data_IF_711367790017
#
_entry.id   IF_711367790017
#
_cell.length_a   1.000
_cell.length_b   1.000
_cell.length_c   1.000
_cell.angle_alpha   90.00
_cell.angle_beta   90.00
_cell.angle_gamma   90.00
#
_symmetry.space_group_name_H-M   'P 1'
#
loop_
_entity.id
_entity.type
_entity.pdbx_description
1 polymer ?
#
# COMPACT_ATOMS: atom_id res chain seq x y z
N UNK A 1 -1.44 -5.46 -12.36
CA UNK A 1 -1.18 -7.09 -11.40
C UNK A 1 -1.88 -7.98 -12.41
N UNK A 2 -2.93 -7.70 -12.21
CA UNK A 2 -3.86 -9.02 -13.24
C UNK A 2 -3.50 -9.26 -14.56
N UNK A 3 -3.15 -8.69 -15.27
CA UNK A 3 -2.76 -8.94 -16.52
C UNK A 3 -1.54 -9.36 -17.05
N UNK A 4 -0.55 -8.57 -16.01
CA UNK A 4 1.09 -9.08 -16.03
C UNK A 4 1.00 -10.53 -15.25
N UNK A 5 -0.10 -10.81 -14.48
CA UNK A 5 -0.03 -12.53 -13.99
C UNK A 5 -0.65 -13.25 -14.87
N UNK A 6 -1.48 -13.26 -15.48
CA UNK A 6 -2.06 -14.27 -16.80
C UNK A 6 -1.41 -14.05 -17.79
N UNK A 7 -0.18 -13.41 -17.91
CA UNK A 7 1.41 -13.42 -19.12
C UNK A 7 2.22 -14.03 -18.13
N UNK A 8 2.50 -14.06 -17.02
CA UNK A 8 3.48 -14.78 -16.61
C UNK A 8 3.76 -16.31 -16.97
N UNK A 9 5.27 -16.58 -17.47
CA UNK A 9 6.12 -17.33 -18.36
C UNK A 9 5.51 -18.98 -17.52
N UNK A 10 6.00 -18.76 -15.52
CA UNK A 10 5.96 -19.78 -15.15
C UNK A 10 6.63 -19.74 -13.61
N UNK A 11 6.58 -20.89 -12.79
CA UNK A 11 7.47 -21.34 -11.58
C UNK A 11 7.30 -20.17 -10.22
N UNK A 12 7.08 -20.96 -9.24
CA UNK A 12 7.10 -20.20 -8.01
C UNK A 12 8.04 -21.05 -7.25
N UNK A 13 8.31 -20.10 -5.89
CA UNK A 13 9.10 -20.78 -5.06
C UNK A 13 9.65 -21.70 -4.10
N UNK A 14 8.02 -22.37 -4.54
CA UNK A 14 7.72 -23.71 -3.95
C UNK A 14 7.74 -25.10 -5.81
N UNK A 15 7.51 -24.35 -6.99
CA UNK A 15 7.40 -25.21 -7.40
C UNK A 15 7.98 -24.59 -8.76
N UNK A 16 9.60 -24.39 -9.38
CA UNK A 16 9.70 -23.77 -10.18
C UNK A 16 9.29 -24.08 -12.21
N UNK A 17 9.13 -25.42 -12.16
CA UNK A 17 8.42 -26.18 -13.29
C UNK A 17 6.86 -25.80 -13.68
N UNK A 18 6.19 -25.06 -12.33
CA UNK A 18 4.88 -24.55 -12.70
C UNK A 18 4.27 -23.85 -14.36
N UNK A 19 3.60 -24.03 -14.97
CA UNK A 19 3.36 -22.90 -16.13
C UNK A 19 2.45 -21.90 -15.74
N UNK A 20 2.76 -20.67 -15.52
CA UNK A 20 2.19 -19.73 -15.47
C UNK A 20 2.01 -19.07 -14.16
N UNK A 21 0.86 -17.93 -13.72
CA UNK A 21 1.16 -17.99 -12.48
C UNK A 21 0.44 -18.20 -11.19
N UNK A 22 0.84 -18.70 -10.30
CA UNK A 22 -0.10 -19.20 -8.95
C UNK A 22 -0.47 -18.27 -8.10
N UNK A 23 -1.64 -18.33 -7.70
CA UNK A 23 -2.21 -17.26 -7.15
C UNK A 23 -2.39 -17.38 -5.82
N UNK A 24 -1.85 -19.21 -5.48
CA UNK A 24 -1.32 -19.37 -4.01
C UNK A 24 -0.18 -19.47 -3.30
N UNK A 25 1.08 -19.44 -5.07
CA UNK A 25 2.32 -19.76 -4.01
C UNK A 25 2.97 -18.33 -4.48
N UNK A 26 2.80 -17.71 -6.01
CA UNK A 26 3.52 -16.56 -6.42
C UNK A 26 3.10 -15.27 -5.69
N UNK A 27 4.27 -14.56 -5.22
CA UNK A 27 4.55 -13.09 -4.89
C UNK A 27 3.82 -12.00 -5.83
N UNK A 28 3.69 -11.38 -5.54
CA UNK A 28 2.84 -10.07 -6.17
C UNK A 28 3.70 -9.50 -6.59
N UNK A 29 5.20 -9.65 -6.25
CA UNK A 29 6.22 -8.78 -6.54
C UNK A 29 7.00 -9.61 -7.54
N UNK A 30 7.02 -10.74 -7.98
CA UNK A 30 7.45 -11.92 -8.77
C UNK A 30 6.86 -11.21 -10.22
N UNK A 31 5.72 -10.61 -10.58
CA UNK A 31 5.58 -10.28 -11.72
C UNK A 31 6.22 -8.78 -12.18
N UNK A 32 6.98 -8.64 -10.85
CA UNK A 32 7.90 -7.17 -10.90
C UNK A 32 8.79 -8.14 -11.14
N UNK A 33 9.08 -9.09 -11.92
CA UNK A 33 10.69 -9.45 -12.14
C UNK A 33 10.86 -9.46 -13.87
N UNK A 34 11.80 -9.27 -14.45
CA UNK A 34 12.11 -9.29 -15.78
C UNK A 34 12.81 -10.88 -15.67
N UNK A 35 12.59 -11.90 -15.14
CA UNK A 35 12.87 -13.22 -15.02
C UNK A 35 12.45 -13.53 -14.20
N UNK A 36 11.54 -14.50 -15.03
CA UNK A 36 10.47 -15.73 -13.86
C UNK A 36 11.15 -16.52 -12.75
N UNK A 37 10.75 -17.51 -11.97
CA UNK A 37 11.38 -18.74 -11.10
C UNK A 37 11.53 -19.82 -12.47
N UNK A 38 11.06 -19.81 -13.47
CA UNK A 38 11.67 -21.01 -14.42
C UNK A 38 12.55 -20.54 -15.11
N UNK A 39 12.96 -19.09 -15.13
CA UNK A 39 14.58 -18.55 -16.01
C UNK A 39 13.82 -18.18 -17.16
N UNK A 40 12.68 -17.93 -17.43
CA UNK A 40 11.99 -17.55 -18.84
C UNK A 40 11.78 -16.22 -18.41
N UNK A 41 12.18 -15.12 -19.89
CA UNK A 41 11.74 -13.64 -19.34
C UNK A 41 10.52 -13.18 -19.43
N UNK A 42 9.99 -12.67 -18.85
CA UNK A 42 8.94 -12.17 -18.65
C UNK A 42 8.47 -10.68 -19.21
N UNK A 43 8.13 -11.37 -20.59
CA UNK A 43 8.15 -9.79 -21.17
C UNK A 43 6.94 -8.84 -20.64
N UNK A 44 5.69 -9.20 -20.11
CA UNK A 44 5.05 -8.59 -19.44
C UNK A 44 5.19 -7.76 -18.15
N UNK A 45 6.31 -7.95 -17.25
CA UNK A 45 6.90 -7.42 -16.40
C UNK A 45 7.28 -5.64 -16.00
N UNK A 46 7.20 -5.05 -17.45
CA UNK A 46 6.44 -3.39 -17.40
C UNK A 46 5.42 -3.01 -17.07
N UNK A 47 4.42 -4.03 -17.77
CA UNK A 47 2.38 -3.63 -17.11
C UNK A 47 2.77 -3.95 -15.37
N UNK A 48 3.43 -4.86 -14.87
CA UNK A 48 3.44 -5.36 -13.39
C UNK A 48 3.92 -3.80 -13.07
N UNK A 49 5.33 -3.00 -12.89
CA UNK A 49 5.43 -2.62 -12.78
C UNK A 49 5.15 -0.68 -12.67
N UNK A 50 4.16 -0.83 -14.07
CA UNK A 50 3.35 0.40 -14.17
C UNK A 50 2.10 -0.18 -13.24
N UNK A 51 1.69 -1.19 -12.93
CA UNK A 51 0.96 -1.65 -11.82
C UNK A 51 1.15 -0.80 -10.55
N UNK A 52 2.52 -1.12 -10.33
CA UNK A 52 2.93 -0.80 -9.07
C UNK A 52 3.30 0.52 -8.64
N UNK A 53 3.45 1.03 -9.77
CA UNK A 53 3.86 2.82 -9.87
C UNK A 53 2.73 3.17 -9.56
N UNK A 54 1.38 2.85 -10.19
CA UNK A 54 -0.26 3.13 -10.06
C UNK A 54 -0.78 3.00 -8.70
N UNK A 55 -0.19 1.96 -8.18
CA UNK A 55 -0.46 1.40 -6.67
C UNK A 55 0.24 2.31 -5.99
N UNK A 56 1.40 2.56 -5.75
CA UNK A 56 2.48 3.60 -4.87
C UNK A 56 1.61 5.14 -5.05
N UNK A 57 1.50 5.35 -5.98
CA UNK A 57 0.93 7.13 -6.79
C UNK A 57 0.02 6.61 -6.05
N UNK A 58 -1.62 6.33 -5.79
CA UNK A 58 -2.31 6.18 -5.13
C UNK A 58 -2.40 6.57 -4.09
N UNK A 59 -1.83 5.81 -2.64
CA UNK A 59 -1.40 5.70 -1.69
C UNK A 59 -0.24 7.06 -1.10
N UNK A 60 0.66 7.37 -2.40
CA UNK A 60 1.01 9.00 -2.24
C UNK A 60 0.52 9.99 -1.91
N UNK A 61 -0.91 10.03 -3.24
CA UNK A 61 -2.01 11.24 -3.02
C UNK A 61 -2.42 11.09 -1.75
N UNK A 62 -2.90 9.67 -1.36
CA UNK A 62 -3.94 9.69 0.12
C UNK A 62 -2.34 10.85 0.92
N UNK A 63 -1.27 10.26 1.41
CA UNK A 63 -0.49 10.97 2.18
C UNK A 63 -0.77 12.51 1.67
N UNK A 64 -0.05 12.62 0.48
CA UNK A 64 -0.24 14.11 0.06
C UNK A 64 -1.52 14.99 0.53
N UNK A 65 -2.45 14.32 0.23
CA UNK A 65 -3.70 15.24 0.82
C UNK A 65 -4.38 15.01 1.73
N UNK A 66 -4.07 13.79 2.82
CA UNK A 66 -4.83 13.55 4.08
C UNK A 66 -5.21 14.95 4.92
N UNK A 67 -3.71 15.28 4.66
CA UNK A 67 -3.24 16.38 6.09
C UNK A 67 -4.81 17.67 5.28
N UNK A 68 -4.68 17.78 4.44
CA UNK A 68 -5.50 19.44 4.28
C UNK A 68 -6.78 18.68 4.56
N UNK A 69 -7.24 17.53 3.92
CA UNK A 69 -8.80 17.30 4.83
C UNK A 69 -8.94 17.17 6.12
N UNK A 70 -7.87 17.16 6.88
CA UNK A 70 -8.06 16.95 8.49
C UNK A 70 -7.65 18.58 8.91
N UNK A 71 -7.13 19.17 7.96
CA UNK A 71 -7.23 20.82 8.15
C UNK A 71 -5.53 20.45 9.47
N UNK A 72 -4.86 19.68 9.20
CA UNK A 72 -3.86 19.16 9.87
C UNK A 72 -2.64 20.55 10.18
N UNK A 73 -2.06 20.89 10.74
CA UNK A 73 -1.00 22.10 11.16
C UNK A 73 0.03 21.36 11.85
N UNK A 74 0.84 22.23 11.32
CA UNK A 74 2.55 22.21 12.51
C UNK A 74 3.54 20.82 11.54
N UNK A 75 4.17 20.65 12.47
CA UNK A 75 4.94 19.03 12.07
C UNK A 75 4.61 18.03 11.62
N UNK A 76 3.22 17.41 11.96
CA UNK A 76 2.76 16.07 11.44
C UNK A 76 1.90 16.54 10.61
N UNK A 77 2.08 17.72 9.90
CA UNK A 77 1.65 18.04 8.13
C UNK A 77 2.87 17.47 7.24
N UNK A 78 3.91 18.27 7.74
CA UNK A 78 5.25 17.58 7.58
C UNK A 78 5.83 16.11 7.50
N UNK A 79 5.68 15.67 8.95
CA UNK A 79 5.56 14.25 8.60
C UNK A 79 4.66 13.46 7.50
N UNK A 80 3.56 13.34 8.09
CA UNK A 80 2.73 12.82 7.08
C UNK A 80 3.30 12.88 5.83
N UNK A 81 3.28 14.21 4.85
CA UNK A 81 3.40 14.36 3.70
C UNK A 81 4.63 13.45 3.57
N UNK A 82 5.73 14.41 3.71
CA UNK A 82 7.25 13.80 3.11
C UNK A 82 7.38 12.59 3.47
N UNK A 83 7.48 11.86 4.53
CA UNK A 83 7.78 10.55 5.35
C UNK A 83 6.28 9.79 4.56
N UNK A 84 5.50 10.27 4.09
CA UNK A 84 4.62 8.75 3.31
C UNK A 84 5.26 9.01 1.76
N UNK A 85 5.27 10.38 1.25
CA UNK A 85 5.93 9.73 -0.04
C UNK A 85 7.41 9.71 -0.26
N UNK A 86 8.25 9.43 0.52
CA UNK A 86 9.62 9.20 0.34
C UNK A 86 9.56 7.84 0.59
N UNK A 87 8.78 7.17 1.88
CA UNK A 87 8.23 5.83 1.86
C UNK A 87 7.83 5.20 0.74
N UNK A 88 6.63 5.95 -0.01
CA UNK A 88 6.16 5.40 -1.85
C UNK A 88 7.06 5.47 -2.68
N UNK A 89 7.94 6.36 -2.48
CA UNK A 89 8.87 6.43 -3.70
C UNK A 89 10.04 4.71 -3.54
N UNK A 90 9.91 4.81 -2.58
CA UNK A 90 11.32 3.58 -1.51
C UNK A 90 10.62 2.28 -2.18
N UNK A 91 9.19 2.20 -2.33
CA UNK A 91 8.43 1.12 -2.28
C UNK A 91 8.30 1.07 -3.80
N UNK A 92 8.42 2.16 -4.44
CA UNK A 92 8.51 2.22 -5.74
C UNK A 92 9.59 1.10 -6.55
N UNK A 93 10.52 1.43 -6.06
CA UNK A 93 12.21 0.73 -5.74
C UNK A 93 12.36 -0.74 -5.59
N UNK A 94 11.45 -1.36 -4.81
CA UNK A 94 11.21 -2.81 -4.50
C UNK A 94 11.66 -3.68 -5.69
N UNK A 95 11.73 -3.29 -6.87
CA UNK A 95 12.02 -4.33 -7.73
C UNK A 95 13.22 -4.45 -8.29
N UNK A 96 14.10 -3.34 -7.79
CA UNK A 96 15.81 -3.47 -8.11
C UNK A 96 16.39 -4.48 -7.39
N UNK A 97 17.80 -4.66 -7.57
CA UNK A 97 18.41 -5.49 -6.52
C UNK A 97 18.64 -5.18 -5.20
N UNK A 98 17.86 -3.94 -4.97
CA UNK A 98 17.99 -3.35 -3.30
C UNK A 98 16.61 -3.91 -3.02
N UNK A 99 15.62 -4.95 -3.34
CA UNK A 99 14.52 -5.03 -2.80
C UNK A 99 14.32 -5.22 -1.34
N UNK A 100 15.04 -5.94 -0.59
CA UNK A 100 15.62 -6.02 0.87
C UNK A 100 15.53 -4.91 1.56
N UNK A 101 16.39 -3.99 0.88
CA UNK A 101 16.74 -2.71 1.55
C UNK A 101 15.43 -1.77 1.53
N UNK A 102 15.46 -2.07 0.24
CA UNK A 102 14.31 -0.97 0.03
C UNK A 102 12.81 -1.02 1.04
N UNK A 103 12.35 -2.25 1.29
CA UNK A 103 11.35 -2.83 2.08
C UNK A 103 11.57 -2.02 3.75
N UNK A 104 12.61 -2.36 3.56
CA UNK A 104 13.15 -1.71 5.47
C UNK A 104 13.21 -0.33 5.22
N UNK A 105 13.75 0.32 4.35
CA UNK A 105 13.87 1.63 4.44
C UNK A 105 12.85 2.30 3.60
N UNK A 106 11.44 1.76 2.92
CA UNK A 106 10.06 1.92 3.19
C UNK A 106 9.39 2.30 4.36
N UNK A 107 9.39 1.02 4.88
CA UNK A 107 8.79 0.38 6.39
C UNK A 107 9.01 1.64 7.23
N UNK A 108 10.29 1.80 7.50
CA UNK A 108 11.00 2.90 8.59
C UNK A 108 10.69 3.91 8.55
N UNK A 109 10.23 4.54 6.59
CA UNK A 109 9.83 5.89 6.66
C UNK A 109 8.29 5.88 7.02
N UNK A 110 7.48 4.99 5.90
CA UNK A 110 6.00 4.89 6.82
C UNK A 110 5.55 4.72 8.02
N UNK A 111 6.63 4.72 9.15
CA UNK A 111 6.22 4.42 10.60
C UNK A 111 5.67 5.73 11.24
N UNK A 112 6.53 7.30 10.99
CA UNK A 112 6.21 8.25 11.65
C UNK A 112 5.12 8.72 10.96
N UNK A 113 4.83 8.63 9.70
CA UNK A 113 3.58 9.09 8.61
C UNK A 113 2.19 8.47 9.35
N UNK A 114 2.26 6.81 9.47
CA UNK A 114 1.29 6.38 9.67
C UNK A 114 1.02 6.89 11.34
N UNK A 115 2.07 7.04 12.02
CA UNK A 115 1.70 7.20 13.58
C UNK A 115 1.10 9.14 13.58
N UNK A 116 1.10 9.34 12.42
CA UNK A 116 0.70 10.93 12.59
C UNK A 116 -0.85 10.97 12.06
N UNK A 117 -0.88 9.80 10.78
CA UNK A 117 -2.51 9.69 10.45
C UNK A 117 -2.94 8.85 11.96
N UNK A 118 -2.29 8.09 12.57
CA UNK A 118 -3.16 7.73 14.00
C UNK A 118 -3.70 8.52 14.80
N UNK A 119 -2.82 9.53 15.53
CA UNK A 119 -2.72 10.54 15.77
C UNK A 119 -4.07 11.32 15.82
N UNK A 120 -4.17 11.56 14.55
CA UNK A 120 -5.00 12.47 13.92
C UNK A 120 -6.13 11.77 14.01
N UNK A 121 -6.78 10.25 13.49
CA UNK A 121 -7.75 9.76 13.74
C UNK A 121 -8.69 9.43 15.06
N UNK A 122 -7.47 9.68 15.90
CA UNK A 122 -8.07 9.80 17.44
C UNK A 122 -8.48 10.66 17.72
N UNK A 123 -7.78 11.70 17.70
CA UNK A 123 -8.02 12.98 17.81
C UNK A 123 -9.68 13.28 17.99
N UNK A 124 -9.49 13.21 16.51
CA UNK A 124 -10.98 13.31 15.82
C UNK A 124 -12.41 12.20 15.63
N UNK A 125 -11.51 11.50 16.47
CA UNK A 125 -12.78 10.73 16.95
C UNK A 125 -13.08 9.82 16.03
N UNK A 126 -12.88 9.11 15.22
CA UNK A 126 -12.65 8.13 13.46
C UNK A 126 -12.28 7.15 14.42
N UNK A 127 -12.76 6.68 15.16
CA UNK A 127 -12.53 5.21 15.99
C UNK A 127 -12.87 4.07 14.67
N UNK A 128 -13.66 3.97 14.23
CA UNK A 128 -13.52 2.86 13.01
C UNK A 128 -12.53 2.55 12.40
N UNK A 129 -11.98 3.76 11.73
CA UNK A 129 -10.89 3.76 10.71
C UNK A 129 -9.68 3.74 11.32
N UNK A 130 -9.71 3.96 12.60
CA UNK A 130 -8.30 3.86 13.72
C UNK A 130 -8.29 2.22 13.99
N UNK A 131 -8.90 1.54 14.15
CA UNK A 131 -9.20 0.36 14.29
C UNK A 131 -9.24 -0.41 13.32
N UNK A 132 -9.32 0.07 12.48
CA UNK A 132 -9.42 -0.82 10.66
C UNK A 132 -8.22 -0.62 10.79
N UNK A 133 -7.60 0.49 10.70
CA UNK A 133 -5.65 0.95 10.47
C UNK A 133 -4.73 -0.16 11.35
N UNK A 134 -5.30 0.14 12.41
CA UNK A 134 -4.28 -1.14 13.26
C UNK A 134 -4.26 -2.55 12.66
N UNK A 135 -5.44 -2.94 12.05
CA UNK A 135 -5.49 -4.44 12.09
C UNK A 135 -4.54 -4.33 10.43
N UNK A 136 -4.67 -3.38 9.51
CA UNK A 136 -3.98 -3.56 8.96
C UNK A 136 -2.18 -3.52 8.83
N UNK A 137 -1.90 -2.19 10.19
CA UNK A 137 -0.59 -2.43 10.61
C UNK A 137 -0.08 -4.02 10.70
N UNK A 138 -0.82 -4.53 11.83
CA UNK A 138 -0.58 -5.48 12.44
C UNK A 138 -0.38 -6.37 11.45
N UNK A 139 -1.38 -6.52 9.99
CA UNK A 139 -0.95 -7.44 9.27
C UNK A 139 0.18 -7.15 8.50
N UNK A 140 0.89 -5.55 7.69
CA UNK A 140 2.01 -5.38 7.40
C UNK A 140 3.34 -5.97 7.94
N UNK A 141 3.51 -5.71 9.31
CA UNK A 141 4.08 -6.32 10.83
C UNK A 141 4.18 -7.57 10.32
N UNK A 142 3.02 -8.77 10.89
CA UNK A 142 3.59 -9.91 10.31
C UNK A 142 4.13 -10.07 8.56
N UNK A 143 3.33 -9.49 7.85
CA UNK A 143 3.94 -9.70 5.90
C UNK A 143 5.81 -9.51 6.70
N UNK A 144 6.14 -8.29 7.00
CA UNK A 144 7.78 -8.19 7.47
C UNK A 144 8.42 -9.10 8.19
N UNK A 145 7.99 -9.50 9.02
CA UNK A 145 8.48 -10.86 10.32
C UNK A 145 8.47 -11.81 9.72
N UNK A 146 7.93 -12.22 8.71
CA UNK A 146 7.19 -13.24 8.22
C UNK A 146 8.66 -13.50 6.67
N UNK A 147 8.58 -12.65 5.67
CA UNK A 147 9.60 -12.33 4.99
C UNK A 147 11.02 -12.18 5.88
N UNK A 148 11.42 -11.96 6.84
CA UNK A 148 12.80 -11.77 7.60
C UNK A 148 13.08 -13.22 8.06
N UNK A 149 12.28 -13.73 8.65
CA UNK A 149 12.55 -14.88 9.37
C UNK A 149 12.48 -16.08 8.59
N UNK A 150 12.50 -16.00 7.20
CA UNK A 150 12.01 -16.93 6.44
C UNK A 150 10.82 -18.61 7.68
N UNK A 151 9.85 -17.92 8.28
CA UNK A 151 8.89 -18.72 9.28
C UNK A 151 7.91 -18.99 8.12
N UNK A 152 7.21 -19.60 7.73
CA UNK A 152 6.13 -19.86 6.88
C UNK A 152 5.52 -19.48 5.73
N UNK A 153 6.90 -18.89 5.18
CA UNK A 153 7.13 -18.28 3.85
C UNK A 153 6.52 -18.92 2.69
N UNK A 154 5.71 -19.82 2.83
CA UNK A 154 4.68 -20.58 1.82
C UNK A 154 3.31 -20.17 2.11
N UNK A 155 3.11 -18.85 3.01
CA UNK A 155 1.70 -18.21 3.59
C UNK A 155 1.58 -16.93 3.01
N UNK A 156 3.32 -16.45 2.96
CA UNK A 156 3.54 -15.01 2.62
C UNK A 156 2.83 -14.20 1.32
N UNK A 157 2.82 -15.13 0.00
CA UNK A 157 2.53 -14.45 -0.97
C UNK A 157 0.58 -14.03 -0.70
N UNK A 158 -0.22 -14.97 -0.02
CA UNK A 158 -1.56 -14.82 0.44
C UNK A 158 -1.72 -13.76 1.26
N UNK A 159 -1.32 -13.83 2.28
CA UNK A 159 -1.22 -12.45 3.49
C UNK A 159 -0.61 -11.19 2.35
N UNK A 160 0.42 -11.27 2.00
CA UNK A 160 0.84 -9.98 0.95
C UNK A 160 -0.43 -9.36 0.07
N UNK A 161 -1.22 -10.09 -0.49
CA UNK A 161 -2.65 -9.92 -1.45
C UNK A 161 -3.51 -9.41 -0.29
N UNK A 162 -4.00 -9.88 0.80
CA UNK A 162 -5.08 -9.96 1.34
C UNK A 162 -4.50 -8.36 2.38
N UNK A 163 -3.28 -8.20 2.84
CA UNK A 163 -2.87 -6.80 3.10
C UNK A 163 -3.05 -5.66 2.30
N UNK A 164 -2.33 -5.75 0.71
CA UNK A 164 -2.72 -4.84 -0.39
C UNK A 164 -4.22 -4.86 -0.49
N UNK A 165 -5.07 -5.40 -0.79
CA UNK A 165 -6.82 -5.44 -0.40
C UNK A 165 -7.42 -4.35 0.35
N UNK A 166 -6.54 -4.72 1.82
CA UNK A 166 -7.08 -4.13 3.15
C UNK A 166 -6.71 -2.85 3.16
N UNK A 167 -5.78 -2.41 2.93
CA UNK A 167 -4.98 -1.32 2.33
C UNK A 167 -5.86 0.00 1.32
N UNK A 168 -6.06 -1.06 0.48
CA UNK A 168 -6.85 -0.27 -0.79
C UNK A 168 -8.02 0.04 -0.50
N UNK A 169 -8.72 -0.84 0.42
CA UNK A 169 -10.02 -0.90 0.82
C UNK A 169 -10.25 0.48 1.46
N UNK A 170 -9.22 -0.01 2.58
CA UNK A 170 -9.63 1.19 3.59
C UNK A 170 -9.25 2.46 3.52
N UNK A 171 -8.59 3.06 2.19
CA UNK A 171 -8.12 4.42 1.91
C UNK A 171 -9.10 4.51 0.82
N UNK A 172 -10.05 3.50 0.13
CA UNK A 172 -11.14 4.13 -0.86
C UNK A 172 -12.27 4.47 0.42
N UNK A 173 -12.48 4.08 1.37
CA UNK A 173 -13.60 4.36 2.39
C UNK A 173 -13.71 5.56 3.22
N UNK A 174 -11.94 5.78 3.27
CA UNK A 174 -12.06 6.99 3.88
C UNK A 174 -11.99 8.01 3.22
N UNK A 175 -11.43 8.10 1.64
CA UNK A 175 -11.51 9.40 0.84
C UNK A 175 -12.99 9.12 0.55
N UNK A 176 -13.71 8.59 0.56
CA UNK A 176 -15.25 8.69 0.08
C UNK A 176 -16.02 9.61 1.46
N UNK A 177 -15.82 8.83 2.40
CA UNK A 177 -16.11 9.62 4.00
C UNK A 177 -15.89 10.85 3.97
N UNK A 178 -14.10 11.43 3.85
CA UNK A 178 -14.16 12.81 3.19
C UNK A 178 -14.69 13.55 2.36
N UNK A 179 -14.50 12.98 0.96
CA UNK A 179 -15.74 13.43 -0.03
C UNK A 179 -16.85 13.95 1.12
N UNK A 180 -17.81 13.00 1.59
CA UNK A 180 -18.88 13.17 1.74
C UNK A 180 -19.10 14.34 3.14
N UNK A 181 -17.98 14.45 3.80
CA UNK A 181 -18.05 15.27 4.99
C UNK A 181 -17.96 16.91 4.19
N UNK A 182 -16.94 16.63 3.12
CA UNK A 182 -16.92 18.53 2.60
C UNK A 182 -18.36 18.48 1.94
N UNK A 183 -18.76 17.68 1.18
CA UNK A 183 -20.03 18.39 0.95
C UNK A 183 -20.68 18.51 1.70
N UNK A 184 -21.60 18.38 3.10
CA UNK A 184 -22.08 18.29 4.37
C UNK A 184 -21.46 19.47 4.57
N UNK A 185 -20.38 19.69 5.24
CA UNK A 185 -19.53 21.61 5.11
C UNK A 185 -20.23 22.65 4.41
N UNK A 186 -19.94 22.27 2.85
CA UNK A 186 -20.09 23.13 1.84
C UNK A 186 -21.82 23.53 1.58
N UNK A 187 -22.73 22.63 1.82
CA UNK A 187 -24.07 22.36 1.81
C UNK A 187 -24.23 23.54 3.30
N UNK A 188 -24.41 23.39 4.21
CA UNK A 188 -24.18 24.30 5.60
C UNK A 188 -23.57 25.47 5.37
N UNK A 189 -22.86 25.97 4.88
CA UNK A 189 -22.42 27.36 4.63
C UNK A 189 -23.66 28.03 3.53
N UNK A 190 -24.25 27.21 2.22
CA UNK A 190 -25.05 28.02 1.36
C UNK A 190 -26.42 28.27 2.02
N UNK A 191 -27.05 27.42 3.18
CA UNK A 191 -27.96 27.85 3.82
C UNK A 191 -28.12 29.05 4.87
N UNK A 192 -26.60 28.95 5.06
CA UNK A 192 -26.78 30.21 6.17
C UNK A 192 -26.27 31.15 5.86
N UNK A 193 -26.34 31.64 4.57
CA UNK A 193 -25.63 32.91 3.75
C UNK A 193 -27.03 33.67 3.03
N UNK A 194 -28.38 32.88 3.16
CA UNK A 194 -29.54 32.86 2.67
C UNK A 194 -30.66 33.11 3.18
N UNK A 195 -30.68 33.60 4.94
CA UNK A 195 -31.09 33.98 6.11
C UNK A 195 -30.96 35.39 6.24
#
# INVERSE_FOLDING_TARGET
>A
MTIASINYPGGSEVEECSIGYSWVDNYLCDVLENVSHSNDHHHFHKVGLAAMICFCGGISMFFFYFPHWMNVQGTWRFVIKWMGLISMIGAMLIFTDLHNIMIAVSSILALPALIGVFNILYRRRLFPFFFAGILILILLVINNVIYYTDYMVQWLPQIQKISAICIVHWLVVMNWKFINLKKEFSGKNLTSTTS
#
